data_IF_797944642746
#
_entry.id   IF_797944642746
#
_cell.length_a   1.000
_cell.length_b   1.000
_cell.length_c   1.000
_cell.angle_alpha   90.00
_cell.angle_beta   90.00
_cell.angle_gamma   90.00
#
_symmetry.space_group_name_H-M   'P 1'
#
loop_
_entity.id
_entity.type
_entity.pdbx_description
1 polymer ?
#
# COMPACT_ATOMS: atom_id res chain seq x y z
N UNK A 1 -13.30 17.45 18.26
CA UNK A 1 -13.51 16.02 18.62
C UNK A 1 -12.47 15.47 17.78
N UNK A 2 -11.86 14.39 18.54
CA UNK A 2 -10.82 13.54 17.72
C UNK A 2 -11.68 12.62 16.55
N UNK A 3 -10.82 12.05 15.81
CA UNK A 3 -10.95 11.64 14.57
C UNK A 3 -11.30 10.21 15.17
N UNK A 4 -11.12 9.74 15.92
CA UNK A 4 -11.83 8.31 16.64
C UNK A 4 -12.68 8.37 17.39
N UNK A 5 -13.32 9.41 17.97
CA UNK A 5 -14.30 9.88 18.30
C UNK A 5 -15.83 10.30 17.54
N UNK A 6 -15.00 10.85 16.05
CA UNK A 6 -16.25 11.09 15.20
C UNK A 6 -17.04 9.63 14.47
N UNK A 7 -15.68 8.94 14.00
CA UNK A 7 -15.51 7.34 13.21
C UNK A 7 -16.56 6.75 14.51
N UNK A 8 -16.62 6.76 16.12
CA UNK A 8 -17.28 6.24 17.28
C UNK A 8 -18.84 6.45 16.82
N UNK A 9 -19.20 7.71 16.45
CA UNK A 9 -20.49 8.49 16.04
C UNK A 9 -21.01 8.04 15.04
N UNK A 10 -20.01 8.04 14.15
CA UNK A 10 -20.72 7.28 12.54
C UNK A 10 -20.98 5.88 12.85
N UNK A 11 -20.16 5.26 13.61
CA UNK A 11 -20.27 3.65 13.94
C UNK A 11 -21.94 3.56 14.50
N UNK A 12 -22.14 4.55 15.80
CA UNK A 12 -23.01 4.42 16.84
C UNK A 12 -24.27 4.41 15.47
N UNK A 13 -24.43 5.56 14.77
CA UNK A 13 -25.23 6.21 13.88
C UNK A 13 -25.85 5.14 12.85
N UNK A 14 -24.69 4.23 12.47
CA UNK A 14 -24.79 2.93 11.00
C UNK A 14 -24.73 3.54 10.29
N UNK A 15 -24.01 4.74 10.26
CA UNK A 15 -23.63 5.54 8.79
C UNK A 15 -22.59 4.82 8.35
N UNK A 16 -22.21 4.56 6.75
CA UNK A 16 -20.95 4.34 6.41
C UNK A 16 -20.39 5.87 5.89
N UNK A 17 -19.16 5.86 5.71
CA UNK A 17 -18.33 6.80 4.85
C UNK A 17 -17.31 6.06 4.29
N UNK A 18 -17.17 6.36 2.86
CA UNK A 18 -16.58 5.94 1.83
C UNK A 18 -15.83 7.22 0.78
N UNK A 19 -14.63 6.47 0.06
CA UNK A 19 -13.63 7.16 -1.32
C UNK A 19 -14.48 6.90 -2.32
N UNK A 20 -15.33 8.09 -3.50
CA UNK A 20 -15.85 7.32 -4.68
C UNK A 20 -14.21 6.99 -5.47
N UNK A 21 -14.07 6.70 -6.61
CA UNK A 21 -13.20 6.82 -7.42
C UNK A 21 -12.24 8.01 -7.88
N UNK A 22 -12.66 8.85 -7.63
CA UNK A 22 -12.56 10.62 -7.37
C UNK A 22 -11.46 10.56 -6.29
N UNK A 23 -11.32 9.93 -5.75
CA UNK A 23 -11.21 10.03 -4.13
C UNK A 23 -11.98 11.11 -3.39
N UNK A 24 -12.88 11.44 -3.80
CA UNK A 24 -14.06 12.42 -2.69
C UNK A 24 -14.76 11.67 -1.55
N UNK A 25 -14.90 12.43 -0.65
CA UNK A 25 -15.86 11.80 0.31
C UNK A 25 -17.29 11.58 0.59
N UNK A 26 -17.90 10.43 0.18
CA UNK A 26 -19.41 10.20 0.27
C UNK A 26 -20.23 9.35 1.61
N UNK A 27 -20.48 9.66 2.16
CA UNK A 27 -21.34 9.65 2.94
C UNK A 27 -23.09 9.27 2.59
N UNK A 28 -23.72 8.04 3.71
CA UNK A 28 -25.20 7.75 3.16
C UNK A 28 -26.10 8.77 3.02
N UNK A 29 -27.06 8.26 2.13
CA UNK A 29 -27.94 9.54 1.72
C UNK A 29 -28.88 9.59 2.71
N UNK A 30 -29.18 8.92 3.78
CA UNK A 30 -30.16 8.84 4.96
C UNK A 30 -29.54 9.22 5.95
N UNK A 31 -28.14 9.91 6.37
CA UNK A 31 -27.64 9.73 7.60
C UNK A 31 -28.56 11.38 8.01
N UNK A 32 -28.42 11.31 9.47
CA UNK A 32 -28.82 12.75 10.07
C UNK A 32 -28.09 14.03 9.75
N UNK A 33 -28.53 15.10 10.27
CA UNK A 33 -27.89 16.03 9.65
C UNK A 33 -27.07 16.74 10.67
N UNK A 34 -26.90 16.35 11.57
CA UNK A 34 -25.64 16.33 12.59
C UNK A 34 -24.49 15.46 11.94
N UNK A 35 -24.61 14.11 11.72
CA UNK A 35 -23.79 13.24 11.17
C UNK A 35 -23.13 14.33 10.13
N UNK A 36 -23.92 14.12 8.99
CA UNK A 36 -23.58 15.01 7.90
C UNK A 36 -22.59 16.09 8.09
N UNK A 37 -23.01 16.69 9.26
CA UNK A 37 -22.25 18.37 9.32
C UNK A 37 -21.00 17.56 10.36
N UNK A 38 -20.95 16.67 11.19
CA UNK A 38 -19.91 16.20 11.68
C UNK A 38 -18.82 15.77 10.31
N UNK A 39 -19.40 14.86 9.41
CA UNK A 39 -18.47 14.95 8.32
C UNK A 39 -17.82 15.34 7.58
N UNK A 40 -18.59 16.89 7.34
CA UNK A 40 -18.15 17.97 7.16
C UNK A 40 -16.77 18.94 7.80
N UNK A 41 -17.72 18.57 8.60
CA UNK A 41 -16.02 19.46 9.94
C UNK A 41 -15.13 19.00 9.72
N UNK A 42 -15.05 17.54 9.69
CA UNK A 42 -13.83 16.38 10.21
C UNK A 42 -13.57 15.66 8.39
N UNK A 43 -14.07 16.40 7.10
CA UNK A 43 -13.88 15.97 5.79
C UNK A 43 -12.52 15.82 5.94
N UNK A 44 -11.07 16.31 6.01
CA UNK A 44 -10.12 16.16 5.78
C UNK A 44 -9.19 14.57 6.43
N UNK A 45 -9.51 14.71 7.50
CA UNK A 45 -8.87 13.75 8.46
C UNK A 45 -10.10 12.42 7.98
N UNK A 46 -10.88 12.68 8.15
CA UNK A 46 -11.52 11.28 7.08
C UNK A 46 -11.37 10.67 5.74
N UNK A 47 -10.82 11.65 5.04
CA UNK A 47 -10.27 11.37 3.78
C UNK A 47 -9.18 10.46 3.87
N UNK A 48 -8.34 11.39 5.14
CA UNK A 48 -6.91 10.55 5.39
C UNK A 48 -7.15 9.26 5.46
N UNK A 49 -7.59 8.90 6.57
CA UNK A 49 -7.86 7.38 7.48
C UNK A 49 -8.25 6.24 6.14
N UNK A 50 -9.44 7.26 5.18
CA UNK A 50 -9.70 5.84 4.29
C UNK A 50 -8.48 5.83 3.05
N UNK A 51 -7.98 6.65 2.84
CA UNK A 51 -6.58 6.52 2.15
C UNK A 51 -5.51 5.48 2.62
N UNK A 52 -5.63 5.65 3.95
CA UNK A 52 -4.36 5.17 5.10
C UNK A 52 -5.03 3.52 4.69
N UNK A 53 -6.13 3.62 4.74
CA UNK A 53 -6.92 1.95 5.17
C UNK A 53 -6.73 1.50 3.20
N UNK A 54 -6.76 2.34 2.60
CA UNK A 54 -6.79 1.72 0.83
C UNK A 54 -5.48 1.25 0.75
N UNK A 55 -4.55 2.32 1.10
CA UNK A 55 -3.13 2.25 1.17
C UNK A 55 -2.81 0.47 1.60
N UNK A 56 -3.04 0.71 2.79
CA UNK A 56 -2.95 -0.44 3.43
C UNK A 56 -3.23 -1.96 2.92
N UNK A 57 -4.10 -2.08 2.54
CA UNK A 57 -5.03 -2.85 1.65
C UNK A 57 -4.63 -3.04 0.29
N UNK A 58 -4.15 -2.02 -0.74
CA UNK A 58 -3.71 -2.19 -1.49
C UNK A 58 -2.71 -2.85 -2.02
N UNK A 59 -1.63 -2.29 -0.78
CA UNK A 59 -0.19 -2.48 -0.28
C UNK A 59 0.16 -4.05 -0.12
N UNK A 60 -1.24 -4.62 0.76
CA UNK A 60 -1.29 -5.78 1.47
C UNK A 60 -0.49 -5.78 2.74
N UNK A 61 -0.65 -4.72 3.11
CA UNK A 61 0.17 -4.49 5.19
C UNK A 61 -0.96 -4.97 5.80
N UNK A 62 -0.57 -5.78 6.48
CA UNK A 62 -1.21 -6.86 7.58
C UNK A 62 -1.11 -6.20 8.85
N UNK A 63 -1.14 -6.27 9.80
CA UNK A 63 -1.67 -6.25 11.30
C UNK A 63 -0.94 -7.90 11.64
N UNK A 64 -0.24 -8.37 12.01
CA UNK A 64 0.36 -9.65 12.30
C UNK A 64 0.42 -9.94 14.18
N UNK A 65 0.11 -11.03 14.61
CA UNK A 65 0.55 -11.49 15.73
C UNK A 65 1.78 -11.89 16.14
N UNK A 66 2.56 -11.90 16.46
CA UNK A 66 4.19 -12.06 16.56
C UNK A 66 4.16 -13.39 17.77
N UNK A 67 4.72 -14.43 17.78
CA UNK A 67 4.74 -15.46 18.82
C UNK A 67 5.25 -15.17 20.30
N UNK A 68 5.66 -14.14 21.02
CA UNK A 68 5.22 -13.57 22.28
C UNK A 68 4.14 -12.29 22.30
N UNK A 69 3.13 -12.32 21.08
CA UNK A 69 1.67 -11.87 21.71
C UNK A 69 1.63 -10.44 21.24
N UNK A 70 2.90 -9.70 20.95
CA UNK A 70 2.69 -8.28 20.43
C UNK A 70 2.61 -8.36 18.71
N UNK A 71 2.12 -7.45 18.48
CA UNK A 71 1.63 -6.76 17.64
C UNK A 71 2.44 -6.05 16.71
N UNK A 72 2.50 -6.25 14.99
CA UNK A 72 3.21 -5.98 14.55
C UNK A 72 2.74 -5.64 13.03
N UNK A 73 2.72 -4.59 12.01
CA UNK A 73 2.71 -4.71 10.66
C UNK A 73 3.44 -5.02 10.00
N UNK A 74 3.07 -6.26 9.28
CA UNK A 74 3.57 -6.38 8.09
C UNK A 74 3.54 -6.06 6.76
N UNK A 75 4.55 -5.91 6.12
CA UNK A 75 4.57 -5.05 4.43
C UNK A 75 5.30 -6.16 3.65
N UNK A 76 4.88 -5.76 2.48
CA UNK A 76 5.78 -6.76 1.27
C UNK A 76 7.18 -6.24 1.37
N UNK A 77 7.86 -6.53 0.59
CA UNK A 77 8.98 -6.35 -0.02
C UNK A 77 8.72 -4.97 -1.14
N UNK A 78 9.48 -3.92 -1.42
CA UNK A 78 9.08 -3.21 -2.09
C UNK A 78 8.65 -2.05 -1.72
N UNK A 79 7.29 -2.11 -0.57
CA UNK A 79 6.20 -1.06 -0.02
C UNK A 79 6.72 0.00 -0.05
N UNK A 80 6.24 1.29 -0.63
CA UNK A 80 6.89 2.63 0.02
C UNK A 80 7.12 3.02 1.27
N UNK A 81 8.13 3.38 2.01
CA UNK A 81 8.20 3.19 3.68
C UNK A 81 7.61 4.88 3.85
N UNK A 82 7.67 5.70 2.87
CA UNK A 82 7.26 6.78 3.41
C UNK A 82 5.39 7.24 3.77
N UNK A 83 4.58 6.43 2.63
CA UNK A 83 3.24 5.93 2.57
C UNK A 83 3.40 5.44 3.79
N UNK A 84 4.12 4.40 3.71
CA UNK A 84 3.74 3.22 5.14
C UNK A 84 3.56 3.78 6.20
N UNK A 85 4.64 4.63 6.56
CA UNK A 85 5.09 5.34 7.93
C UNK A 85 3.71 6.25 7.96
N UNK A 86 3.38 7.28 7.19
CA UNK A 86 1.96 7.93 7.10
C UNK A 86 0.44 7.36 7.39
N UNK A 87 0.68 6.68 6.48
CA UNK A 87 -0.56 5.78 7.11
C UNK A 87 -0.76 5.42 8.44
N UNK A 88 0.44 4.26 9.28
CA UNK A 88 0.51 4.07 9.84
C UNK A 88 0.37 5.61 11.39
N UNK A 89 0.85 6.67 10.82
CA UNK A 89 0.63 7.81 11.64
C UNK A 89 -0.55 8.03 11.78
N UNK A 90 -1.43 7.76 10.74
CA UNK A 90 -3.01 8.62 10.36
C UNK A 90 -4.00 7.92 11.47
N UNK A 91 -3.26 6.39 10.97
CA UNK A 91 -3.87 5.18 11.44
C UNK A 91 -3.88 4.55 13.67
N UNK A 92 -3.05 5.72 14.18
CA UNK A 92 -2.31 5.46 15.27
C UNK A 92 -1.88 4.39 15.53
N UNK A 93 -1.21 3.48 14.49
CA UNK A 93 -0.30 1.98 14.57
C UNK A 93 0.75 2.56 14.07
N UNK A 94 1.54 4.07 14.48
CA UNK A 94 3.31 4.20 14.61
C UNK A 94 3.83 3.96 16.00
N UNK A 95 3.22 3.33 16.91
CA UNK A 95 4.25 2.61 18.01
C UNK A 95 4.38 1.21 17.72
N UNK A 96 3.68 0.34 16.50
CA UNK A 96 3.95 -0.97 16.32
C UNK A 96 4.89 -0.87 15.27
N UNK A 97 5.62 -2.02 15.88
CA UNK A 97 7.01 -2.45 14.98
C UNK A 97 6.67 -3.03 13.52
N UNK A 98 7.42 -2.59 12.42
CA UNK A 98 7.52 -2.93 11.09
C UNK A 98 8.12 -4.13 11.18
N UNK A 99 7.48 -5.40 10.53
CA UNK A 99 7.99 -6.35 10.04
C UNK A 99 7.99 -6.74 8.43
N UNK A 100 8.88 -7.33 7.81
CA UNK A 100 8.95 -7.55 6.71
C UNK A 100 7.93 -8.58 6.04
N UNK A 101 6.80 -8.81 5.45
CA UNK A 101 6.18 -10.04 5.19
C UNK A 101 6.51 -10.38 3.60
N UNK A 102 8.12 -11.14 4.20
CA UNK A 102 8.04 -11.93 2.47
C UNK A 102 7.40 -13.04 2.37
N UNK A 103 6.03 -13.07 1.55
CA UNK A 103 4.89 -14.30 1.41
C UNK A 103 5.67 -15.24 0.59
N UNK A 104 6.41 -16.03 1.59
CA UNK A 104 7.18 -17.49 0.77
C UNK A 104 7.72 -18.26 1.98
N UNK A 105 6.69 -17.96 3.18
CA UNK A 105 7.29 -19.16 4.58
C UNK A 105 8.56 -20.03 4.53
N UNK A 106 9.92 -19.28 3.92
CA UNK A 106 10.89 -19.51 5.07
C UNK A 106 11.22 -18.69 6.34
N UNK A 107 11.21 -18.82 7.30
CA UNK A 107 12.44 -18.03 8.01
C UNK A 107 13.75 -17.83 7.71
N UNK A 108 13.93 -17.20 6.65
CA UNK A 108 15.59 -16.97 6.08
C UNK A 108 16.13 -16.29 7.23
N UNK A 109 17.45 -16.31 6.94
CA UNK A 109 18.16 -15.49 7.75
C UNK A 109 18.85 -14.44 7.18
N UNK A 110 18.80 -13.02 7.87
CA UNK A 110 19.31 -11.67 7.13
C UNK A 110 20.11 -12.06 6.24
N UNK A 111 21.26 -12.90 5.89
CA UNK A 111 22.22 -13.33 4.77
C UNK A 111 21.55 -14.01 3.81
N UNK A 112 20.52 -14.50 4.48
CA UNK A 112 19.40 -15.49 2.58
C UNK A 112 18.52 -14.30 2.34
N UNK A 113 18.12 -13.40 3.19
CA UNK A 113 17.43 -12.88 2.20
C UNK A 113 18.28 -11.69 1.12
N UNK A 114 19.37 -11.18 1.88
CA UNK A 114 20.15 -10.50 1.08
C UNK A 114 20.67 -10.76 0.24
N UNK A 115 20.65 -12.74 -0.13
CA UNK A 115 21.40 -13.54 -1.26
C UNK A 115 20.40 -13.36 -2.09
N UNK A 116 18.42 -13.62 -1.64
CA UNK A 116 17.94 -13.51 -2.35
C UNK A 116 17.61 -12.39 -3.44
N UNK A 117 17.98 -11.34 -2.64
CA UNK A 117 17.61 -9.66 -3.03
C UNK A 117 18.56 -9.72 -4.18
N UNK A 118 19.91 -9.77 -4.02
CA UNK A 118 20.78 -10.32 -5.36
C UNK A 118 20.42 -10.68 -6.24
N UNK A 119 20.04 -12.35 -6.22
CA UNK A 119 19.86 -13.02 -7.20
C UNK A 119 18.57 -12.55 -8.19
N UNK A 120 17.73 -12.11 -7.39
CA UNK A 120 16.69 -11.31 -8.02
C UNK A 120 16.77 -10.08 -9.20
N UNK A 121 17.84 -8.89 -8.40
CA UNK A 121 18.53 -8.06 -9.29
C UNK A 121 19.26 -8.54 -10.57
N UNK A 122 20.13 -9.78 -10.33
CA UNK A 122 20.76 -10.31 -11.17
C UNK A 122 20.01 -11.17 -12.66
N UNK A 123 18.56 -11.73 -12.33
CA UNK A 123 17.92 -11.99 -12.72
C UNK A 123 16.63 -11.10 -13.57
N UNK A 124 16.44 -9.90 -13.29
CA UNK A 124 16.24 -8.68 -13.86
C UNK A 124 16.73 -8.07 -14.59
N UNK A 125 18.76 -8.04 -14.62
CA UNK A 125 19.59 -7.15 -15.09
C UNK A 125 19.43 -8.71 -16.34
N UNK A 126 19.51 -9.91 -16.37
CA UNK A 126 19.56 -11.12 -17.31
C UNK A 126 18.37 -10.84 -18.10
N UNK A 127 17.20 -10.41 -17.68
CA UNK A 127 16.27 -10.65 -18.73
C UNK A 127 15.99 -8.80 -19.39
N UNK A 128 16.60 -7.76 -18.91
CA UNK A 128 16.54 -6.51 -19.38
C UNK A 128 17.70 -6.96 -20.49
N UNK A 129 19.58 -7.75 -20.50
CA UNK A 129 19.98 -7.89 -21.56
C UNK A 129 19.70 -8.56 -22.43
N UNK A 130 18.31 -9.72 -22.23
CA UNK A 130 17.78 -10.20 -23.17
C UNK A 130 16.48 -9.67 -24.01
N UNK A 131 16.24 -8.45 -23.68
CA UNK A 131 15.48 -7.44 -24.13
C UNK A 131 15.95 -6.67 -24.74
N UNK A 132 17.27 -5.86 -24.58
CA UNK A 132 17.89 -5.59 -25.66
C UNK A 132 18.62 -6.45 -26.43
N UNK A 133 19.06 -7.17 -26.51
CA UNK A 133 19.74 -8.52 -27.23
C UNK A 133 18.77 -8.12 -28.12
N UNK A 134 17.58 -8.66 -28.29
CA UNK A 134 16.04 -9.02 -28.85
C UNK A 134 15.91 -8.08 -29.64
N UNK A 135 15.96 -6.64 -29.10
CA UNK A 135 15.84 -5.64 -29.73
C UNK A 135 16.63 -5.52 -30.85
N UNK A 136 18.21 -5.39 -30.34
CA UNK A 136 19.25 -5.37 -31.53
C UNK A 136 19.04 -6.27 -32.61
N UNK A 137 18.58 -7.49 -32.54
CA UNK A 137 18.58 -8.55 -33.01
C UNK A 137 17.63 -8.23 -34.13
N UNK A 138 16.01 -7.58 -33.79
CA UNK A 138 15.11 -7.14 -34.27
C UNK A 138 15.74 -6.01 -35.31
N UNK A 139 16.53 -4.77 -34.80
CA UNK A 139 17.04 -3.87 -35.85
C UNK A 139 18.29 -4.27 -36.91
N UNK A 140 18.71 -5.67 -36.60
CA UNK A 140 19.90 -5.75 -37.74
C UNK A 140 18.80 -6.69 -38.84
N UNK A 141 18.12 -7.51 -38.37
CA UNK A 141 16.81 -8.13 -39.23
C UNK A 141 16.16 -7.21 -40.14
N UNK A 142 16.12 -5.89 -39.82
CA UNK A 142 15.42 -4.80 -40.80
C UNK A 142 16.75 -4.56 -42.33
N UNK A 143 16.17 -5.18 -43.40
CA UNK A 143 16.66 -5.56 -44.32
C UNK A 143 16.84 -3.56 -45.00
N UNK A 144 17.99 -2.94 -45.11
CA UNK A 144 18.97 -1.64 -45.31
C UNK A 144 18.20 -1.64 -46.59
N UNK A 145 17.19 -0.72 -46.35
CA UNK A 145 16.70 -0.04 -47.74
C UNK A 145 17.95 0.58 -48.76
N UNK A 146 18.28 0.21 -49.44
CA UNK A 146 19.02 0.70 -50.97
C UNK A 146 18.18 1.57 -51.17
N UNK A 147 18.84 2.95 -51.03
CA UNK A 147 18.17 3.95 -51.99
C UNK A 147 19.45 3.58 -52.87
N UNK A 148 18.69 3.55 -53.91
CA UNK A 148 18.89 4.02 -55.76
C UNK A 148 18.27 5.29 -55.55
#
# INVERSE_FOLDING_TARGET
MDVEAVLDRLMEAGVSVWLDDEGKLRIDKGAPEEIKQLVREHRQELIDVRRAQDFMNRADIRIIRLPLGHLALAYPPRTDMDELRWAARVLKMDSMPLVINDEGLEWISPENWRRRQVARIFEEYRRERLRKAAAEAAEQSMPRRRRA
#
